data_IF_943305570883
#
_entry.id   IF_943305570883
#
_cell.length_a   1.000
_cell.length_b   1.000
_cell.length_c   1.000
_cell.angle_alpha   90.00
_cell.angle_beta   90.00
_cell.angle_gamma   90.00
#
_symmetry.space_group_name_H-M   'P 1'
#
loop_
_entity.id
_entity.type
_entity.pdbx_description
1 polymer ?
#
# COMPACT_ATOMS: atom_id res chain seq x y z
N UNK A 1 -11.90 -16.38 3.01
CA UNK A 1 -11.08 -17.77 4.14
C UNK A 1 -10.26 -17.37 4.52
N UNK A 2 -9.44 -17.42 5.72
CA UNK A 2 -8.33 -17.11 5.83
C UNK A 2 -7.12 -18.64 6.08
N UNK A 3 -6.17 -18.94 4.97
CA UNK A 3 -5.38 -20.11 5.18
C UNK A 3 -3.68 -20.04 6.06
N UNK A 4 -4.77 -20.63 7.01
CA UNK A 4 -3.48 -20.66 8.00
C UNK A 4 -2.43 -22.16 7.56
N UNK A 5 -1.57 -21.19 6.96
CA UNK A 5 -0.03 -21.74 6.41
C UNK A 5 0.14 -22.52 7.96
N UNK A 6 -0.09 -23.79 8.06
CA UNK A 6 0.18 -24.71 9.31
C UNK A 6 1.36 -25.27 8.50
N UNK A 7 2.57 -24.45 8.79
CA UNK A 7 4.04 -24.97 8.85
C UNK A 7 4.80 -25.21 10.36
N UNK A 8 5.36 -26.21 10.72
CA UNK A 8 5.79 -26.30 11.89
C UNK A 8 7.35 -26.69 11.90
N UNK A 9 7.94 -26.18 12.80
CA UNK A 9 7.44 -24.69 13.55
C UNK A 9 8.66 -23.44 13.28
N UNK A 10 8.00 -22.68 13.40
CA UNK A 10 8.94 -21.04 12.94
C UNK A 10 9.12 -20.74 14.40
N UNK A 11 9.06 -21.49 15.41
CA UNK A 11 9.50 -21.20 16.40
C UNK A 11 10.87 -20.27 16.95
N UNK A 12 12.02 -20.79 16.01
CA UNK A 12 13.24 -20.40 16.43
C UNK A 12 13.98 -18.77 15.30
N UNK A 13 12.43 -18.60 14.71
CA UNK A 13 12.35 -17.23 14.17
C UNK A 13 11.15 -16.00 14.99
N UNK A 14 10.02 -16.77 15.21
CA UNK A 14 9.25 -16.26 16.53
C UNK A 14 10.22 -15.47 17.54
N UNK A 15 11.14 -15.55 17.87
CA UNK A 15 12.00 -14.86 18.59
C UNK A 15 12.41 -13.68 18.51
N UNK A 16 13.13 -13.98 17.51
CA UNK A 16 14.04 -13.10 16.60
C UNK A 16 12.78 -12.04 15.62
N UNK A 17 11.92 -12.39 15.44
CA UNK A 17 10.67 -11.28 14.98
C UNK A 17 10.41 -10.32 16.03
N UNK A 18 10.22 -11.11 17.78
CA UNK A 18 9.96 -10.70 18.46
C UNK A 18 10.74 -9.77 19.03
N UNK A 19 12.10 -10.13 19.25
CA UNK A 19 13.47 -8.73 19.27
C UNK A 19 13.31 -7.50 18.36
N UNK A 20 12.86 -7.79 17.26
CA UNK A 20 13.37 -6.68 15.79
C UNK A 20 12.00 -5.44 16.54
N UNK A 21 10.61 -6.79 16.78
CA UNK A 21 9.80 -5.81 17.04
C UNK A 21 9.69 -5.04 18.55
N UNK A 22 10.64 -5.76 19.64
CA UNK A 22 10.59 -5.10 20.71
C UNK A 22 11.38 -3.64 20.49
N UNK A 23 12.62 -4.31 19.95
CA UNK A 23 13.71 -2.85 19.67
C UNK A 23 12.68 -1.67 18.89
N UNK A 24 12.24 -2.12 17.77
CA UNK A 24 11.62 -0.84 16.76
C UNK A 24 10.31 -0.03 17.47
N UNK A 25 9.66 -1.00 18.34
CA UNK A 25 8.30 -0.35 19.36
C UNK A 25 8.99 0.06 20.79
N UNK A 26 9.70 -0.46 20.93
CA UNK A 26 10.02 -0.41 22.48
C UNK A 26 10.04 1.27 23.06
N UNK A 27 9.19 2.06 24.35
CA UNK A 27 9.50 3.13 24.68
C UNK A 27 10.56 3.67 24.88
N UNK A 28 12.02 3.23 24.93
CA UNK A 28 13.40 3.52 25.12
C UNK A 28 13.84 4.57 24.04
N UNK A 29 13.69 4.23 22.65
CA UNK A 29 14.13 5.62 21.88
C UNK A 29 13.50 6.56 22.27
N UNK A 30 12.10 6.32 22.29
CA UNK A 30 11.08 7.29 22.71
C UNK A 30 11.32 8.77 23.96
N UNK A 31 11.52 7.73 24.63
CA UNK A 31 12.00 8.66 26.09
C UNK A 31 13.12 9.53 25.64
N UNK A 32 14.40 8.54 25.10
CA UNK A 32 15.76 9.11 24.57
C UNK A 32 15.13 10.38 24.03
N UNK A 33 14.83 10.29 23.05
CA UNK A 33 14.24 11.51 22.40
C UNK A 33 13.31 12.57 22.58
N UNK A 34 12.83 12.26 23.90
CA UNK A 34 11.88 13.31 24.61
C UNK A 34 13.10 13.94 25.83
N UNK A 35 13.85 13.52 26.00
CA UNK A 35 14.96 13.84 27.38
C UNK A 35 16.13 14.63 26.39
N UNK A 36 16.34 14.45 25.43
CA UNK A 36 17.33 14.73 24.35
C UNK A 36 16.57 16.57 24.11
N UNK A 37 15.40 16.67 23.50
CA UNK A 37 14.33 17.43 23.19
C UNK A 37 14.37 18.02 24.42
N UNK A 38 14.20 18.01 25.39
CA UNK A 38 13.59 18.34 26.33
C UNK A 38 15.03 19.36 27.05
N UNK A 39 16.31 18.69 26.97
CA UNK A 39 17.27 19.35 27.08
C UNK A 39 17.56 20.26 26.36
N UNK A 40 17.70 20.12 25.06
CA UNK A 40 17.42 21.32 23.74
C UNK A 40 16.61 22.17 23.88
N UNK A 41 15.53 22.21 24.83
CA UNK A 41 14.56 22.96 25.15
C UNK A 41 15.06 24.27 26.30
N UNK A 42 15.20 23.48 26.89
CA UNK A 42 16.12 24.50 28.03
C UNK A 42 17.02 25.11 28.06
N UNK A 43 18.02 24.23 27.15
CA UNK A 43 19.56 25.26 26.91
C UNK A 43 19.21 25.94 25.69
N UNK A 44 18.27 26.05 25.01
CA UNK A 44 17.97 27.26 24.03
C UNK A 44 16.87 28.38 24.85
N UNK A 45 16.57 27.96 26.25
CA UNK A 45 15.61 28.98 27.01
C UNK A 45 16.53 29.59 28.02
N UNK A 46 17.58 28.62 27.78
CA UNK A 46 18.91 29.53 29.36
C UNK A 46 19.65 30.43 28.29
N UNK A 47 19.82 30.12 26.89
CA UNK A 47 20.70 31.04 26.18
C UNK A 47 19.74 32.30 26.24
N UNK A 48 18.53 32.29 25.72
CA UNK A 48 17.87 33.69 25.44
C UNK A 48 18.08 34.42 26.66
N UNK A 49 17.68 33.59 27.80
CA UNK A 49 17.84 34.27 29.32
C UNK A 49 19.48 35.25 29.18
N UNK A 50 20.30 34.50 29.03
CA UNK A 50 21.00 35.17 28.96
C UNK A 50 21.47 35.96 28.36
N UNK A 51 21.19 35.81 26.82
CA UNK A 51 20.80 37.08 25.86
C UNK A 51 20.35 38.65 26.55
N UNK A 52 19.24 38.40 26.98
CA UNK A 52 18.17 38.94 28.06
C UNK A 52 19.00 39.89 28.93
N UNK A 53 20.08 38.91 29.82
CA UNK A 53 21.20 39.60 31.01
C UNK A 53 21.96 40.44 30.48
N UNK A 54 22.61 39.44 29.20
CA UNK A 54 23.99 40.60 29.27
C UNK A 54 22.99 42.25 27.82
N UNK A 55 22.03 42.41 27.75
CA UNK A 55 20.98 43.18 27.12
C UNK A 55 20.81 44.46 28.16
N UNK A 56 20.18 43.64 29.24
CA UNK A 56 19.91 44.49 30.19
C UNK A 56 21.35 45.23 31.05
N UNK A 57 22.58 44.65 30.94
CA UNK A 57 23.23 44.85 31.74
C UNK A 57 24.37 45.50 31.24
N UNK A 58 24.08 45.77 29.70
CA UNK A 58 25.03 46.63 29.15
C UNK A 58 24.02 48.16 28.43
N UNK A 59 23.09 47.57 28.53
CA UNK A 59 22.14 48.93 28.10
C UNK A 59 22.21 49.37 26.39
N UNK A 60 22.68 48.50 25.73
CA UNK A 60 23.18 48.76 24.28
C UNK A 60 22.34 47.62 23.78
N UNK A 61 21.88 47.73 22.48
CA UNK A 61 21.58 46.50 21.59
C UNK A 61 22.65 46.49 20.59
N UNK A 62 23.63 47.12 20.91
CA UNK A 62 25.10 46.44 19.89
C UNK A 62 25.65 45.47 20.19
N UNK A 63 25.32 44.44 20.66
CA UNK A 63 26.03 43.78 20.96
C UNK A 63 26.61 42.18 20.19
N UNK A 64 27.54 42.35 19.57
CA UNK A 64 27.68 40.86 18.64
C UNK A 64 27.85 39.67 18.75
N UNK A 65 26.76 38.32 19.07
CA UNK A 65 27.37 37.63 19.47
C UNK A 65 28.01 36.92 18.65
N UNK A 66 29.25 35.45 19.24
CA UNK A 66 29.87 34.99 18.00
C UNK A 66 29.06 33.28 17.60
N UNK A 67 29.47 32.96 16.54
CA UNK A 67 28.70 31.59 16.02
C UNK A 67 28.44 30.86 17.14
N UNK A 68 29.46 30.55 18.17
CA UNK A 68 28.99 29.64 19.77
C UNK A 68 27.67 30.15 20.29
N UNK A 69 27.18 31.12 20.30
CA UNK A 69 25.94 31.20 20.81
C UNK A 69 24.83 31.07 20.16
N UNK A 70 24.58 30.60 18.83
CA UNK A 70 23.62 30.08 17.83
C UNK A 70 23.98 28.77 18.38
N UNK A 71 24.71 27.63 18.47
CA UNK A 71 24.63 26.18 18.94
C UNK A 71 23.33 26.06 19.30
N UNK A 72 23.11 26.39 20.66
CA UNK A 72 21.77 25.85 20.88
C UNK A 72 20.84 25.87 20.44
N UNK A 73 20.98 27.39 19.12
CA UNK A 73 19.63 27.13 18.91
C UNK A 73 19.28 26.43 17.37
N UNK A 74 21.04 26.35 16.99
CA UNK A 74 20.78 24.60 15.92
C UNK A 74 20.72 23.35 15.92
N UNK A 75 21.22 23.37 17.24
CA UNK A 75 20.82 22.18 18.19
C UNK A 75 19.32 21.73 18.29
N UNK A 76 18.41 22.89 19.28
CA UNK A 76 17.04 22.94 18.78
C UNK A 76 16.48 22.53 17.76
N UNK A 77 16.64 23.08 17.11
CA UNK A 77 16.25 22.52 15.07
C UNK A 77 16.37 21.71 15.00
N UNK A 78 17.88 20.59 15.24
CA UNK A 78 18.28 19.37 14.55
C UNK A 78 16.98 18.38 15.43
N UNK A 79 16.70 18.69 16.61
CA UNK A 79 15.79 17.29 17.38
C UNK A 79 15.07 18.07 17.97
N UNK A 80 14.64 19.08 16.97
CA UNK A 80 13.10 19.49 17.06
C UNK A 80 11.99 18.53 16.66
N UNK A 81 12.16 17.54 15.62
CA UNK A 81 11.60 16.70 15.17
C UNK A 81 11.53 15.57 15.74
N UNK A 82 12.37 15.01 16.29
CA UNK A 82 12.69 13.88 17.51
C UNK A 82 12.12 14.00 18.52
N UNK A 83 12.16 14.96 19.07
CA UNK A 83 11.39 15.55 20.15
C UNK A 83 9.44 15.32 20.05
N UNK A 84 9.09 16.08 18.64
CA UNK A 84 7.58 16.05 18.23
C UNK A 84 7.28 14.39 18.27
N UNK A 85 7.90 13.87 17.30
CA UNK A 85 8.19 12.29 17.14
C UNK A 85 7.71 11.49 18.21
N UNK A 86 8.07 12.03 19.34
CA UNK A 86 8.18 11.44 20.62
C UNK A 86 7.15 11.75 21.75
N UNK A 87 7.23 13.55 21.44
CA UNK A 87 5.52 13.99 21.85
C UNK A 87 4.64 12.93 21.33
N UNK A 88 4.30 12.97 20.26
CA UNK A 88 3.17 12.30 19.53
C UNK A 88 3.11 10.74 19.79
N UNK A 89 4.30 10.20 20.36
CA UNK A 89 4.42 8.66 20.98
C UNK A 89 3.45 8.53 21.96
N UNK A 90 3.61 9.57 23.13
CA UNK A 90 3.20 9.57 24.47
C UNK A 90 1.92 10.03 24.43
N UNK A 91 1.59 10.83 23.39
CA UNK A 91 0.04 10.96 23.19
C UNK A 91 -1.04 9.70 22.77
N UNK A 92 -0.47 8.94 22.21
CA UNK A 92 -1.00 7.71 21.78
C UNK A 92 -0.38 6.65 22.36
N UNK A 93 -0.01 6.95 23.65
CA UNK A 93 0.68 5.73 24.72
C UNK A 93 -0.22 4.40 24.40
N UNK A 94 -1.45 4.40 24.86
CA UNK A 94 -2.49 3.41 25.19
C UNK A 94 -2.69 2.62 23.86
N UNK A 95 -2.88 3.19 22.65
CA UNK A 95 -2.17 2.71 21.65
C UNK A 95 -1.19 1.64 21.18
N UNK A 96 0.43 2.73 21.91
CA UNK A 96 1.53 2.30 21.14
C UNK A 96 1.50 0.95 21.87
N UNK A 97 1.56 1.26 23.20
CA UNK A 97 1.63 -0.01 24.39
C UNK A 97 0.59 -1.40 24.35
N UNK A 98 -0.38 -0.68 23.38
CA UNK A 98 -1.37 -1.74 22.80
C UNK A 98 -0.62 -2.62 21.81
N UNK A 99 -0.49 -2.09 20.74
CA UNK A 99 0.18 -2.60 19.79
C UNK A 99 2.07 -3.00 19.90
N UNK A 100 2.49 -2.59 21.00
CA UNK A 100 3.91 -3.32 21.59
C UNK A 100 3.51 -4.54 22.73
N UNK A 101 2.53 -4.60 23.34
CA UNK A 101 1.68 -6.16 23.54
C UNK A 101 1.25 -7.17 22.86
N UNK A 102 0.56 -6.81 21.69
CA UNK A 102 0.23 -7.29 20.86
C UNK A 102 0.44 -7.14 19.56
N UNK A 103 1.61 -7.89 18.96
CA UNK A 103 2.18 -7.88 18.15
C UNK A 103 1.62 -8.21 16.90
N UNK A 104 1.58 -8.06 15.58
CA UNK A 104 0.75 -8.21 14.66
C UNK A 104 1.32 -9.32 13.87
N UNK A 105 0.85 -10.40 13.86
CA UNK A 105 1.63 -11.99 13.22
C UNK A 105 2.45 -11.48 12.50
N UNK A 106 3.59 -11.78 12.29
CA UNK A 106 4.73 -11.44 11.11
C UNK A 106 4.36 -11.63 9.47
N UNK A 107 3.96 -11.23 8.61
CA UNK A 107 3.58 -10.91 7.35
C UNK A 107 4.51 -11.85 6.66
N UNK A 108 3.71 -12.75 5.93
CA UNK A 108 4.85 -13.72 5.07
C UNK A 108 6.09 -13.16 4.11
N UNK A 109 6.06 -12.20 3.76
CA UNK A 109 6.62 -11.12 3.46
C UNK A 109 7.34 -9.91 4.03
N UNK A 110 7.52 -10.25 5.52
CA UNK A 110 8.29 -9.70 6.50
C UNK A 110 9.12 -10.99 6.89
N UNK A 111 8.96 -12.32 6.54
CA UNK A 111 10.04 -13.23 6.77
C UNK A 111 10.63 -13.53 5.78
N UNK A 112 10.21 -13.43 4.42
CA UNK A 112 10.95 -13.26 2.72
C UNK A 112 12.14 -12.14 3.17
N UNK A 113 13.37 -11.88 3.22
CA UNK A 113 14.36 -10.98 3.27
C UNK A 113 14.29 -10.22 1.28
N UNK A 114 14.52 -9.20 1.40
CA UNK A 114 14.29 -8.08 0.58
C UNK A 114 14.17 -8.72 -0.70
N UNK A 115 13.28 -8.91 -1.48
CA UNK A 115 12.51 -8.12 -2.84
C UNK A 115 12.44 -6.84 -2.96
N UNK A 116 13.27 -6.47 -3.71
CA UNK A 116 13.98 -5.04 -4.63
C UNK A 116 12.85 -4.51 -4.31
N UNK A 117 13.76 -2.62 -3.51
CA UNK A 117 12.68 -1.55 -3.41
C UNK A 117 11.87 -0.98 -4.91
N UNK A 118 12.13 -1.79 -6.12
CA UNK A 118 11.52 -0.98 -7.27
C UNK A 118 10.15 -1.84 -7.39
N UNK A 119 9.12 -1.06 -7.56
CA UNK A 119 7.86 -0.95 -7.86
C UNK A 119 7.52 -1.49 -9.29
N UNK A 120 7.59 -2.70 -9.57
CA UNK A 120 7.43 -3.09 -10.86
C UNK A 120 5.82 -2.49 -11.59
N UNK A 121 6.30 -1.73 -12.32
CA UNK A 121 4.84 -1.03 -13.09
C UNK A 121 5.44 -1.50 -14.67
N UNK A 122 4.92 -2.80 -15.14
CA UNK A 122 4.97 -3.10 -16.16
C UNK A 122 3.78 -2.75 -17.05
N UNK A 123 4.33 -1.73 -17.61
CA UNK A 123 3.27 -1.39 -18.71
C UNK A 123 3.95 -1.56 -20.09
N UNK A 124 3.70 -3.08 -20.44
CA UNK A 124 4.47 -3.26 -21.60
C UNK A 124 3.10 -2.29 -22.55
N UNK A 125 3.72 -1.49 -23.42
CA UNK A 125 2.72 -0.87 -24.56
C UNK A 125 2.40 -1.93 -25.79
N UNK A 126 1.62 -2.64 -25.23
CA UNK A 126 0.80 -3.50 -26.12
C UNK A 126 -0.20 -2.74 -27.11
N UNK A 127 0.21 -2.52 -28.17
CA UNK A 127 -0.20 -2.08 -29.29
C UNK A 127 -1.74 -2.89 -29.92
N UNK A 128 -2.63 -2.93 -28.96
CA UNK A 128 -4.51 -2.93 -29.77
C UNK A 128 -4.37 -4.80 -29.89
N UNK A 129 -3.39 -5.63 -30.90
CA UNK A 129 -3.12 -6.79 -31.12
C UNK A 129 -3.55 -7.72 -30.23
N UNK A 130 -4.75 -8.25 -29.90
CA UNK A 130 -4.76 -9.30 -28.75
C UNK A 130 -4.61 -10.49 -29.86
N UNK A 131 -3.32 -11.41 -29.70
CA UNK A 131 -2.72 -12.40 -30.01
C UNK A 131 -1.87 -13.34 -29.11
N UNK A 132 -2.28 -14.48 -28.51
CA UNK A 132 -1.60 -15.29 -27.75
C UNK A 132 -1.12 -16.24 -28.15
N UNK A 133 -0.22 -16.20 -30.00
CA UNK A 133 0.59 -16.71 -30.70
C UNK A 133 1.55 -17.31 -30.09
N UNK A 134 2.83 -18.08 -30.05
CA UNK A 134 3.92 -18.45 -30.00
C UNK A 134 4.77 -17.17 -31.29
N UNK A 135 5.09 -16.28 -30.77
CA UNK A 135 5.90 -16.10 -31.15
C UNK A 135 6.88 -16.76 -31.91
N UNK A 136 7.63 -16.67 -32.98
CA UNK A 136 8.39 -17.77 -33.80
C UNK A 136 9.84 -17.29 -32.72
N UNK A 137 10.41 -18.24 -32.43
CA UNK A 137 11.65 -17.66 -31.35
C UNK A 137 12.12 -17.12 -32.33
N UNK A 138 12.90 -15.74 -31.88
CA UNK A 138 13.46 -14.89 -32.52
C UNK A 138 15.24 -15.81 -32.67
N UNK A 139 15.44 -16.32 -33.52
CA UNK A 139 16.39 -17.29 -34.17
C UNK A 139 17.56 -16.14 -33.96
N UNK A 140 18.45 -16.03 -33.06
CA UNK A 140 19.42 -15.18 -33.05
C UNK A 140 20.63 -15.64 -33.70
N UNK A 141 20.62 -14.59 -35.32
CA UNK A 141 21.20 -15.06 -35.88
C UNK A 141 22.32 -15.56 -35.49
N UNK A 142 22.99 -16.48 -35.61
CA UNK A 142 24.61 -16.95 -35.81
C UNK A 142 25.65 -15.91 -36.47
N UNK A 143 25.70 -14.61 -35.67
CA UNK A 143 26.90 -13.54 -35.93
C UNK A 143 28.20 -15.14 -36.11
N UNK A 144 29.00 -15.16 -36.82
CA UNK A 144 29.74 -15.93 -37.61
C UNK A 144 30.89 -15.58 -36.48
N UNK A 145 31.23 -16.12 -35.31
CA UNK A 145 32.01 -16.03 -34.47
C UNK A 145 33.13 -16.86 -35.52
N UNK A 146 34.30 -16.52 -36.25
CA UNK A 146 35.50 -16.69 -36.69
C UNK A 146 36.04 -17.55 -35.78
N UNK A 147 36.67 -19.01 -36.00
CA UNK A 147 37.30 -19.37 -34.79
C UNK A 147 38.18 -19.35 -35.00
N UNK A 148 38.86 -18.56 -33.85
CA UNK A 148 40.40 -18.56 -33.23
C UNK A 148 40.97 -19.70 -32.67
N UNK A 149 41.81 -20.31 -33.42
CA UNK A 149 42.40 -21.74 -32.23
C UNK A 149 43.39 -21.37 -31.48
N UNK A 150 43.18 -20.89 -30.21
CA UNK A 150 44.14 -20.85 -29.19
C UNK A 150 43.73 -20.12 -27.72
N UNK A 151 43.80 -20.15 -27.17
CA UNK A 151 43.97 -20.02 -25.44
C UNK A 151 42.98 -19.55 -24.71
N UNK A 152 43.12 -20.93 -23.44
CA UNK A 152 42.55 -20.61 -22.59
C UNK A 152 41.39 -19.51 -21.88
N UNK A 153 40.11 -20.20 -21.53
CA UNK A 153 39.64 -19.76 -20.40
C UNK A 153 38.69 -18.34 -20.50
N UNK A 154 37.44 -19.48 -21.20
CA UNK A 154 36.45 -18.26 -20.55
C UNK A 154 35.19 -19.58 -19.82
N UNK A 155 34.89 -19.17 -18.57
CA UNK A 155 34.15 -19.71 -18.13
C UNK A 155 31.80 -18.80 -18.79
N UNK A 156 31.89 -20.21 -19.70
CA UNK A 156 30.59 -19.87 -20.16
C UNK A 156 29.47 -20.55 -19.55
N UNK A 157 28.48 -20.18 -18.33
CA UNK A 157 27.77 -20.67 -18.31
C UNK A 157 26.39 -21.36 -19.52
N UNK A 158 27.08 -22.41 -20.13
CA UNK A 158 26.44 -23.06 -21.46
C UNK A 158 24.86 -23.31 -20.42
N UNK A 159 23.52 -22.58 -20.46
CA UNK A 159 22.47 -22.66 -20.00
C UNK A 159 22.45 -24.59 -20.70
N UNK A 160 22.76 -25.39 -20.20
CA UNK A 160 22.26 -26.68 -20.20
C UNK A 160 20.73 -27.02 -20.02
N UNK A 161 19.97 -26.99 -21.33
CA UNK A 161 18.20 -26.78 -21.05
C UNK A 161 18.03 -27.74 -19.90
N UNK A 162 17.01 -27.81 -19.40
CA UNK A 162 16.68 -28.60 -18.18
C UNK A 162 15.39 -29.99 -18.94
N UNK A 163 16.48 -30.65 -19.86
CA UNK A 163 15.77 -32.05 -19.85
C UNK A 163 17.09 -32.18 -18.94
N UNK A 164 16.62 -32.31 -17.29
CA UNK A 164 16.81 -33.21 -16.54
C UNK A 164 17.44 -34.63 -16.70
N UNK A 165 18.34 -34.90 -17.34
CA UNK A 165 19.06 -36.61 -16.88
C UNK A 165 18.92 -36.42 -15.50
N UNK A 166 18.43 -37.04 -14.85
CA UNK A 166 18.22 -37.03 -13.69
C UNK A 166 19.53 -38.56 -13.87
N UNK A 167 20.37 -37.47 -13.23
CA UNK A 167 21.99 -38.82 -13.03
C UNK A 167 20.98 -39.93 -11.28
N UNK A 168 20.48 -40.80 -12.07
CA UNK A 168 20.20 -42.04 -10.88
C UNK A 168 20.77 -41.91 -9.90
N UNK A 169 21.38 -41.42 -9.17
CA UNK A 169 22.12 -41.76 -8.10
C UNK A 169 21.53 -43.22 -7.39
N UNK A 170 22.31 -44.70 -8.08
CA UNK A 170 21.36 -45.90 -6.87
C UNK A 170 21.47 -46.12 -5.77
N UNK A 171 21.98 -44.83 -4.86
CA UNK A 171 22.22 -44.79 -3.85
C UNK A 171 21.21 -43.09 -2.96
N UNK A 172 20.66 -42.87 -3.91
CA UNK A 172 19.75 -41.68 -3.53
C UNK A 172 18.65 -42.29 -3.04
N UNK A 173 18.08 -41.67 -1.36
CA UNK A 173 17.16 -42.15 -0.88
C UNK A 173 15.93 -41.79 -1.70
N UNK A 174 14.56 -42.61 -1.42
CA UNK A 174 14.07 -42.95 -2.04
C UNK A 174 12.98 -41.78 -2.13
N UNK A 175 13.11 -40.84 -3.32
CA UNK A 175 12.00 -39.58 -3.33
C UNK A 175 10.88 -39.46 -2.06
N UNK A 176 10.65 -38.12 -1.22
CA UNK A 176 9.76 -38.50 -0.72
C UNK A 176 8.43 -38.12 -1.31
N UNK A 177 7.21 -38.95 -1.01
CA UNK A 177 6.14 -39.58 -1.80
C UNK A 177 5.76 -37.85 -2.24
N UNK A 178 5.48 -37.84 -3.46
CA UNK A 178 5.18 -35.87 -3.32
C UNK A 178 4.05 -35.83 -2.64
N UNK A 179 4.12 -34.65 -2.40
CA UNK A 179 3.37 -33.82 -1.29
C UNK A 179 1.87 -33.57 -2.21
N UNK A 180 0.70 -33.98 -1.48
CA UNK A 180 -0.65 -33.76 -2.24
C UNK A 180 -0.35 -32.01 -2.78
N UNK A 181 -1.47 -31.43 -3.77
CA UNK A 181 -1.25 -30.48 -4.60
C UNK A 181 -1.97 -29.54 -3.87
N UNK A 182 -2.06 -28.45 -3.30
CA UNK A 182 -2.94 -27.89 -2.47
C UNK A 182 -4.55 -27.59 -3.51
N UNK A 183 -5.32 -27.29 -2.45
CA UNK A 183 -6.64 -26.98 -3.18
C UNK A 183 -7.05 -25.90 -3.93
N UNK A 184 -6.33 -25.07 -3.74
CA UNK A 184 -6.43 -23.53 -4.45
C UNK A 184 -5.47 -24.08 -6.05
N UNK A 185 -4.52 -24.54 -6.17
CA UNK A 185 -3.23 -25.43 -7.02
C UNK A 185 -4.23 -26.12 -8.11
N UNK A 186 -4.98 -27.15 -7.28
CA UNK A 186 -6.01 -28.13 -8.18
C UNK A 186 -6.79 -27.42 -8.47
N UNK A 187 -7.38 -26.46 -7.89
CA UNK A 187 -8.56 -25.55 -8.39
C UNK A 187 -8.32 -25.03 -9.91
N UNK A 188 -7.05 -24.13 -10.03
CA UNK A 188 -6.88 -23.35 -11.21
C UNK A 188 -6.31 -24.14 -12.35
N UNK A 189 -5.60 -25.43 -12.03
CA UNK A 189 -5.62 -26.61 -13.02
C UNK A 189 -6.27 -26.68 -13.53
N UNK A 190 -7.97 -26.90 -12.61
CA UNK A 190 -9.08 -27.11 -13.21
C UNK A 190 -9.97 -26.00 -14.09
N UNK A 191 -9.21 -25.28 -13.69
CA UNK A 191 -10.02 -24.08 -14.50
C UNK A 191 -9.33 -23.71 -16.02
N UNK A 192 -7.97 -23.98 -16.45
CA UNK A 192 -7.00 -23.83 -17.82
C UNK A 192 -7.65 -24.25 -18.59
N UNK A 193 -8.52 -25.43 -18.63
CA UNK A 193 -8.79 -26.16 -19.78
C UNK A 193 -10.29 -25.45 -20.74
N UNK A 194 -11.18 -24.93 -19.80
CA UNK A 194 -12.13 -24.09 -20.06
C UNK A 194 -12.07 -22.48 -20.33
N UNK A 195 -10.39 -22.37 -20.44
CA UNK A 195 -10.05 -20.92 -21.01
C UNK A 195 -9.46 -21.10 -22.47
N UNK A 196 -10.25 -20.61 -23.46
CA UNK A 196 -9.67 -21.07 -24.78
C UNK A 196 -8.81 -20.37 -25.15
N UNK A 197 -8.55 -19.08 -24.78
CA UNK A 197 -6.82 -18.24 -24.90
C UNK A 197 -5.94 -18.97 -24.68
N UNK A 198 -5.78 -19.58 -23.49
CA UNK A 198 -5.00 -20.74 -22.58
C UNK A 198 -4.32 -21.78 -23.18
N UNK A 199 -5.51 -22.67 -23.18
CA UNK A 199 -5.55 -23.86 -24.21
C UNK A 199 -4.72 -24.19 -25.47
N UNK A 200 -4.13 -23.53 -26.32
CA UNK A 200 -3.56 -23.63 -27.26
C UNK A 200 -2.21 -23.37 -27.00
N UNK A 201 -1.83 -22.27 -26.14
CA UNK A 201 -0.40 -22.13 -25.82
C UNK A 201 0.23 -23.33 -24.54
N UNK A 202 -1.14 -23.53 -23.90
CA UNK A 202 -0.69 -24.23 -22.81
C UNK A 202 -0.41 -25.77 -23.79
N UNK A 203 -1.15 -26.75 -24.50
CA UNK A 203 -1.20 -27.78 -25.24
C UNK A 203 0.53 -27.54 -25.87
N UNK A 204 1.36 -26.30 -26.29
CA UNK A 204 2.15 -26.04 -27.03
C UNK A 204 3.14 -26.23 -25.94
N UNK A 205 2.95 -25.73 -25.23
CA UNK A 205 4.31 -25.99 -23.78
C UNK A 205 4.47 -27.24 -23.36
N UNK A 206 3.25 -27.74 -22.91
CA UNK A 206 3.53 -29.52 -22.95
C UNK A 206 4.30 -30.57 -23.81
N UNK A 207 3.91 -29.68 -25.13
CA UNK A 207 4.33 -30.80 -26.40
C UNK A 207 5.64 -30.01 -26.50
N UNK A 208 6.62 -29.63 -25.43
CA UNK A 208 8.28 -28.51 -25.65
C UNK A 208 8.08 -28.06 -26.59
N UNK A 209 7.60 -27.51 -26.96
CA UNK A 209 7.52 -26.68 -27.89
C UNK A 209 8.42 -25.06 -26.88
N UNK A 210 9.17 -24.52 -27.74
CA UNK A 210 9.69 -23.45 -26.83
C UNK A 210 9.27 -22.05 -26.88
N UNK A 211 8.97 -21.30 -26.04
CA UNK A 211 8.57 -20.31 -25.92
C UNK A 211 9.31 -19.30 -25.15
N UNK A 212 9.48 -18.00 -25.67
CA UNK A 212 10.27 -16.78 -25.39
C UNK A 212 9.65 -16.15 -24.15
N UNK A 213 8.27 -15.82 -23.94
CA UNK A 213 6.96 -15.13 -23.12
C UNK A 213 6.96 -16.14 -22.02
N UNK A 214 6.66 -17.26 -22.13
CA UNK A 214 5.93 -18.13 -21.30
C UNK A 214 6.65 -19.20 -20.73
N UNK A 215 6.40 -19.71 -19.20
CA UNK A 215 7.12 -20.68 -18.42
C UNK A 215 5.54 -21.48 -18.52
N UNK A 216 5.86 -23.00 -18.65
CA UNK A 216 5.25 -23.93 -17.63
C UNK A 216 6.21 -24.61 -16.52
N UNK A 217 5.35 -24.53 -15.20
CA UNK A 217 5.56 -25.09 -14.09
C UNK A 217 5.87 -27.05 -14.21
N UNK A 218 6.17 -27.56 -13.17
CA UNK A 218 6.09 -28.63 -13.41
C UNK A 218 4.42 -29.23 -12.84
N UNK A 219 3.98 -28.26 -12.14
CA UNK A 219 2.79 -28.75 -11.86
C UNK A 219 1.86 -28.40 -13.33
N UNK A 220 1.69 -27.57 -13.96
CA UNK A 220 1.26 -27.12 -14.87
C UNK A 220 0.63 -25.68 -14.90
N UNK A 221 0.79 -25.18 -14.08
CA UNK A 221 0.76 -23.47 -13.43
C UNK A 221 1.42 -22.99 -14.70
N UNK A 222 0.59 -21.82 -15.50
CA UNK A 222 1.13 -21.00 -16.25
C UNK A 222 1.85 -19.80 -15.74
N UNK A 223 3.75 -19.43 -16.30
CA UNK A 223 3.72 -18.11 -15.59
C UNK A 223 4.59 -17.38 -17.06
N UNK A 224 4.60 -15.96 -16.59
CA UNK A 224 5.35 -15.36 -18.08
C UNK A 224 6.96 -14.79 -17.22
N UNK A 225 7.16 -15.52 -18.41
CA UNK A 225 8.83 -15.39 -17.72
C UNK A 225 9.75 -14.09 -17.74
N UNK A 226 10.16 -13.73 -16.56
CA UNK A 226 10.95 -12.65 -16.16
C UNK A 226 11.66 -12.04 -17.60
N UNK A 227 11.64 -10.74 -17.69
CA UNK A 227 12.82 -9.86 -18.74
C UNK A 227 14.14 -10.15 -18.44
N UNK A 228 14.06 -9.86 -16.82
CA UNK A 228 15.44 -9.84 -16.44
C UNK A 228 15.43 -11.16 -15.12
N UNK A 229 16.83 -11.20 -14.93
CA UNK A 229 16.94 -12.56 -14.13
C UNK A 229 16.72 -12.42 -12.42
N UNK A 230 16.72 -10.81 -12.34
CA UNK A 230 16.08 -9.72 -10.86
C UNK A 230 14.70 -9.78 -11.06
N UNK A 231 13.69 -10.09 -12.16
CA UNK A 231 12.44 -10.12 -11.40
C UNK A 231 11.88 -11.52 -11.52
N UNK A 232 10.66 -11.54 -10.58
CA UNK A 232 9.97 -12.79 -10.57
C UNK A 232 8.83 -13.63 -11.55
N UNK A 233 8.97 -14.18 -12.02
CA UNK A 233 7.90 -15.00 -12.93
C UNK A 233 6.48 -14.72 -12.49
N UNK A 234 5.48 -14.00 -13.25
CA UNK A 234 4.72 -13.55 -12.39
C UNK A 234 3.11 -15.06 -13.36
N UNK A 235 2.57 -15.01 -12.17
CA UNK A 235 1.59 -16.34 -12.41
C UNK A 235 0.58 -15.83 -13.67
N UNK A 236 0.25 -16.87 -14.53
CA UNK A 236 -1.05 -16.29 -15.58
C UNK A 236 -2.24 -17.23 -15.14
N UNK A 237 -3.41 -16.36 -14.72
CA UNK A 237 -4.49 -16.90 -14.20
C UNK A 237 -6.13 -17.43 -15.18
N UNK A 238 -6.11 -17.98 -15.18
CA UNK A 238 -7.39 -18.86 -15.90
C UNK A 238 -8.46 -17.72 -15.99
N UNK A 239 -8.51 -17.74 -17.23
CA UNK A 239 -9.89 -16.56 -17.47
C UNK A 239 -11.06 -17.38 -16.80
N UNK A 240 -12.03 -16.24 -16.31
CA UNK A 240 -13.62 -16.65 -15.47
C UNK A 240 -13.12 -16.77 -14.30
N UNK A 241 -13.90 -17.34 -13.24
CA UNK A 241 -14.19 -17.20 -11.74
C UNK A 241 -12.76 -16.82 -11.68
N UNK A 242 -11.59 -17.02 -11.13
CA UNK A 242 -10.12 -17.04 -10.90
C UNK A 242 -9.70 -15.52 -11.07
N UNK A 243 -9.81 -14.82 -11.41
CA UNK A 243 -9.58 -13.31 -12.39
C UNK A 243 -10.69 -12.46 -11.47
N UNK A 244 -11.36 -12.46 -11.48
CA UNK A 244 -12.82 -12.22 -10.55
C UNK A 244 -12.93 -11.90 -8.91
N UNK A 245 -12.21 -13.14 -8.88
CA UNK A 245 -12.33 -13.48 -7.03
C UNK A 245 -10.81 -12.48 -7.06
N UNK A 246 -9.66 -12.67 -7.79
CA UNK A 246 -8.64 -11.98 -7.60
C UNK A 246 -8.93 -10.18 -7.59
N UNK A 247 -9.43 -9.90 -8.32
CA UNK A 247 -9.90 -8.14 -8.49
C UNK A 247 -10.81 -7.97 -7.39
N UNK A 248 -11.48 -8.76 -7.14
CA UNK A 248 -12.65 -8.84 -5.62
C UNK A 248 -11.51 -8.38 -4.78
N UNK A 249 -11.28 -9.17 -4.35
CA UNK A 249 -9.68 -9.62 -3.27
C UNK A 249 -8.95 -8.18 -3.04
N UNK A 250 -8.35 -8.29 -4.46
CA UNK A 250 -7.42 -7.01 -4.59
C UNK A 250 -8.26 -5.40 -4.06
N UNK A 251 -9.71 -5.59 -4.59
CA UNK A 251 -10.83 -4.36 -4.20
C UNK A 251 -10.87 -4.16 -3.30
N UNK A 252 -11.62 -5.39 -2.51
CA UNK A 252 -11.34 -5.31 -0.86
C UNK A 252 -10.75 -5.35 0.44
N UNK A 253 -9.31 -5.75 0.01
CA UNK A 253 -8.45 -5.98 0.90
C UNK A 253 -7.73 -4.47 1.28
N UNK A 254 -7.33 -4.40 2.48
CA UNK A 254 -6.26 -3.13 2.59
C UNK A 254 -4.81 -3.55 1.59
N UNK A 255 -4.46 -2.92 0.92
CA UNK A 255 -3.66 -2.47 0.20
C UNK A 255 -1.92 -2.25 1.03
N UNK A 256 -1.07 -2.89 1.07
CA UNK A 256 0.06 -2.35 1.44
C UNK A 256 1.01 -1.02 1.09
N UNK A 257 0.09 -0.30 0.07
CA UNK A 257 0.87 0.60 -1.01
C UNK A 257 0.30 1.98 -0.10
N UNK A 258 -1.25 1.67 0.67
CA UNK A 258 -1.63 2.77 1.34
C UNK A 258 -1.56 2.79 2.86
N UNK A 259 -0.98 4.17 3.45
CA UNK A 259 -0.67 3.94 4.86
C UNK A 259 -2.70 4.01 5.18
N UNK A 260 -2.37 3.16 6.67
CA UNK A 260 -3.80 3.00 6.60
C UNK A 260 -4.52 3.62 7.17
N UNK A 261 -5.82 4.25 6.13
CA UNK A 261 -6.85 5.17 6.64
C UNK A 261 -7.42 4.60 7.83
N UNK A 262 -7.79 5.62 8.86
CA UNK A 262 -8.52 5.29 10.03
C UNK A 262 -9.76 4.51 9.65
N UNK A 263 -9.82 2.94 10.01
CA UNK A 263 -10.62 2.22 11.03
C UNK A 263 -11.90 2.34 10.31
N UNK A 264 -12.47 2.97 9.46
CA UNK A 264 -14.24 3.38 9.15
C UNK A 264 -14.45 3.15 7.70
N UNK A 265 -13.72 3.05 6.61
CA UNK A 265 -14.04 3.01 5.26
C UNK A 265 -13.63 1.50 5.06
N UNK A 266 -14.10 0.65 4.60
CA UNK A 266 -13.55 -0.87 3.97
C UNK A 266 -13.10 -0.56 2.68
N UNK A 267 -12.22 -1.21 2.64
CA UNK A 267 -10.99 -0.92 1.20
C UNK A 267 -11.94 -1.55 -0.08
N UNK A 268 -12.02 -0.29 -0.46
CA UNK A 268 -12.56 -0.16 -1.93
C UNK A 268 -11.14 0.58 -2.90
N UNK A 269 -10.18 -0.08 -2.78
CA UNK A 269 -9.01 0.43 -3.61
C UNK A 269 -9.06 1.14 -4.59
N UNK A 270 -8.40 1.87 -5.23
CA UNK A 270 -8.67 2.57 -6.56
C UNK A 270 -8.28 1.25 -7.46
N UNK A 271 -8.23 2.08 -8.85
CA UNK A 271 -7.55 1.04 -10.16
C UNK A 271 -6.01 0.83 -9.94
N UNK A 272 -6.02 2.23 -9.87
CA UNK A 272 -4.41 2.45 -10.15
C UNK A 272 -3.70 0.82 -8.62
N UNK A 273 -3.88 1.66 -7.62
CA UNK A 273 -3.75 0.39 -6.64
C UNK A 273 -4.49 -1.19 -6.42
N UNK A 274 -5.13 -1.41 -7.62
CA UNK A 274 -5.62 -2.59 -7.58
C UNK A 274 -4.68 -3.04 -8.37
N UNK A 275 -4.50 -2.72 -10.05
CA UNK A 275 -3.35 -2.67 -10.78
C UNK A 275 -2.11 -3.06 -10.22
N UNK A 276 -1.57 -2.02 -8.96
CA UNK A 276 -0.11 -2.49 -8.78
C UNK A 276 -0.34 -3.54 -7.66
N UNK A 277 -1.34 -4.11 -7.09
CA UNK A 277 -0.75 -5.12 -6.06
C UNK A 277 -1.17 -6.76 -6.80
N UNK A 278 -1.88 -6.84 -7.82
CA UNK A 278 -2.15 -7.59 -8.53
C UNK A 278 -0.86 -7.56 -9.77
N UNK A 279 -0.23 -6.67 -10.15
CA UNK A 279 0.71 -6.77 -11.34
C UNK A 279 1.92 -7.59 -10.13
N UNK A 280 2.18 -7.03 -8.73
CA UNK A 280 3.05 -7.87 -8.50
C UNK A 280 3.79 -9.42 -8.17
N UNK A 281 2.24 -10.26 -8.54
CA UNK A 281 2.35 -11.36 -8.61
C UNK A 281 1.45 -12.00 -9.56
N UNK A 282 0.57 -11.62 -10.07
CA UNK A 282 -0.02 -11.68 -11.50
C UNK A 282 -0.09 -11.12 -12.75
N UNK A 283 -0.07 -11.56 -13.74
CA UNK A 283 -0.34 -11.01 -15.31
C UNK A 283 -1.13 -11.71 -16.12
N UNK A 284 -1.76 -11.07 -16.97
CA UNK A 284 -2.96 -11.12 -17.92
C UNK A 284 -3.60 -9.76 -19.06
N UNK A 285 -3.54 -10.25 -20.00
CA UNK A 285 -3.84 -9.37 -21.19
C UNK A 285 -5.24 -8.46 -20.22
N UNK A 286 -5.29 -7.49 -20.35
CA UNK A 286 -6.40 -6.70 -19.97
C UNK A 286 -6.23 -6.43 -18.29
N UNK A 287 -5.61 -6.42 -17.64
CA UNK A 287 -5.83 -6.28 -16.06
C UNK A 287 -6.11 -5.06 -15.60
N UNK A 288 -5.93 -4.28 -16.44
CA UNK A 288 -6.13 -2.87 -16.00
C UNK A 288 -7.54 -2.27 -16.16
N UNK A 289 -8.10 -2.91 -17.82
CA UNK A 289 -9.33 -2.74 -18.23
C UNK A 289 -10.37 -3.55 -17.13
N UNK A 290 -9.84 -4.72 -16.87
CA UNK A 290 -10.68 -5.96 -15.63
C UNK A 290 -11.13 -4.77 -14.39
N UNK A 291 -9.88 -4.50 -14.08
CA UNK A 291 -10.01 -3.88 -12.86
C UNK A 291 -11.11 -2.48 -12.71
N UNK A 292 -10.79 -1.75 -14.28
CA UNK A 292 -11.54 -0.42 -14.39
C UNK A 292 -13.09 -1.10 -14.47
N UNK A 293 -13.16 -1.95 -15.12
CA UNK A 293 -14.55 -2.56 -15.54
C UNK A 293 -15.61 -3.18 -13.94
N UNK A 294 -14.70 -3.40 -13.32
CA UNK A 294 -15.17 -3.67 -11.86
C UNK A 294 -15.25 -3.06 -10.91
N UNK A 295 -13.93 -2.06 -10.80
CA UNK A 295 -14.61 -0.48 -10.41
C UNK A 295 -15.97 0.00 -10.34
N UNK A 296 -15.99 0.11 -11.57
CA UNK A 296 -16.91 1.06 -12.19
C UNK A 296 -18.24 0.10 -12.00
N UNK A 297 -18.68 -0.84 -11.80
CA UNK A 297 -19.50 -1.88 -11.24
C UNK A 297 -20.00 -2.06 -9.93
N UNK A 298 -18.54 -1.25 -9.22
CA UNK A 298 -18.97 -1.61 -7.50
C UNK A 298 -19.95 -0.16 -7.31
N UNK A 299 -20.63 -0.79 -6.57
CA UNK A 299 -22.24 -0.43 -5.60
C UNK A 299 -21.25 1.19 -4.73
N UNK A 300 -20.45 0.69 -4.04
CA UNK A 300 -20.05 1.41 -2.86
C UNK A 300 -19.00 2.78 -3.44
N UNK A 301 -18.20 2.35 -4.46
CA UNK A 301 -17.49 3.02 -5.29
C UNK A 301 -17.99 4.35 -5.79
N UNK A 302 -19.75 3.46 -6.40
CA UNK A 302 -20.16 4.80 -7.46
C UNK A 302 -20.99 6.09 -6.22
N UNK A 303 -21.50 5.30 -5.36
CA UNK A 303 -22.27 6.09 -3.65
C UNK A 303 -21.43 7.09 -3.78
N UNK A 304 -19.77 6.82 -3.31
CA UNK A 304 -19.01 7.30 -2.86
C UNK A 304 -18.39 8.69 -3.81
N UNK A 305 -18.50 8.35 -5.01
CA UNK A 305 -18.46 8.91 -5.99
C UNK A 305 -19.56 10.17 -6.18
N UNK A 306 -20.76 10.07 -6.03
CA UNK A 306 -21.81 10.30 -6.34
C UNK A 306 -22.02 11.43 -5.40
N UNK A 307 -21.43 11.19 -3.97
CA UNK A 307 -21.47 12.18 -2.58
C UNK A 307 -20.29 12.71 -2.89
N UNK A 308 -19.74 12.89 -3.17
CA UNK A 308 -18.50 13.88 -3.53
C UNK A 308 -18.64 14.89 -4.44
N UNK A 309 -19.32 14.08 -5.43
CA UNK A 309 -19.78 15.07 -6.79
C UNK A 309 -21.03 16.10 -6.24
N UNK A 310 -22.07 15.67 -5.50
CA UNK A 310 -23.19 16.15 -4.25
C UNK A 310 -22.66 17.42 -3.72
N UNK A 311 -21.42 17.31 -3.18
CA UNK A 311 -20.49 18.27 -2.09
C UNK A 311 -19.80 18.83 -3.35
N UNK A 312 -19.50 18.36 -3.65
CA UNK A 312 -18.34 19.84 -5.03
C UNK A 312 -19.13 20.73 -5.61
N UNK A 313 -20.89 20.58 -6.10
CA UNK A 313 -21.51 20.77 -6.65
C UNK A 313 -22.21 21.65 -5.50
N UNK A 314 -22.59 21.88 -4.04
CA UNK A 314 -23.13 21.80 -3.25
C UNK A 314 -21.96 23.08 -2.46
N UNK A 315 -20.82 22.76 -2.10
CA UNK A 315 -19.06 23.28 -2.62
C UNK A 315 -19.29 25.02 -3.64
N UNK A 316 -19.67 24.79 -4.68
CA UNK A 316 -19.29 25.44 -5.51
C UNK A 316 -20.81 26.38 -6.05
N UNK A 317 -21.22 26.43 -4.71
CA UNK A 317 -22.90 28.05 -4.85
C UNK A 317 -22.60 27.97 -3.14
N UNK A 318 -21.65 28.30 -2.17
CA UNK A 318 -22.01 29.84 -1.93
C UNK A 318 -22.00 31.10 -3.03
N UNK A 319 -23.12 31.40 -3.64
CA UNK A 319 -23.38 32.41 -4.27
C UNK A 319 -23.00 33.15 -2.88
N UNK A 320 -22.46 34.22 -2.14
CA UNK A 320 -22.67 34.84 -1.66
C UNK A 320 -23.70 35.79 -1.05
N UNK A 321 -24.37 34.99 -0.58
CA UNK A 321 -25.58 35.70 0.16
C UNK A 321 -25.09 37.03 -0.27
N UNK A 322 -25.39 38.04 -1.14
CA UNK A 322 -25.42 39.01 -1.28
C UNK A 322 -26.86 39.58 -0.56
N UNK A 323 -26.64 39.54 0.64
CA UNK A 323 -27.25 40.44 1.87
C UNK A 323 -26.49 41.93 1.83
N UNK A 324 -27.82 42.40 0.91
CA UNK A 324 -27.98 43.86 0.42
C UNK A 324 -27.79 44.19 2.32
N UNK A 325 -26.48 44.66 2.23
CA UNK A 325 -25.74 44.89 3.91
C UNK A 325 -25.64 46.40 3.31
N UNK A 326 -26.34 47.22 2.55
CA UNK A 326 -26.48 48.59 2.49
C UNK A 326 -27.54 49.54 2.76
N UNK A 327 -28.49 48.92 3.46
CA UNK A 327 -30.33 49.73 4.03
C UNK A 327 -30.27 49.81 5.30
N UNK A 328 -29.55 49.72 6.31
CA UNK A 328 -29.77 49.57 8.11
C UNK A 328 -28.70 50.62 8.60
N UNK A 329 -27.72 51.24 8.24
CA UNK A 329 -27.16 52.52 8.65
C UNK A 329 -28.52 53.86 8.96
N UNK A 330 -29.02 53.46 9.29
CA UNK A 330 -30.01 54.56 9.89
C UNK A 330 -31.77 54.95 9.98
N UNK A 331 -32.29 53.64 10.34
CA UNK A 331 -33.76 54.10 10.93
C UNK A 331 -33.88 52.83 11.87
N UNK A 332 -34.41 52.99 12.71
CA UNK A 332 -35.22 52.49 14.56
C UNK A 332 -36.77 52.14 13.57
N UNK A 333 -36.77 51.16 13.12
CA UNK A 333 -38.14 50.46 12.46
C UNK A 333 -38.41 49.08 12.93
N UNK A 334 -38.90 48.43 14.00
CA UNK A 334 -39.55 47.57 13.97
C UNK A 334 -40.39 46.97 12.85
N UNK A 335 -40.05 45.43 12.79
CA UNK A 335 -40.85 44.57 11.38
C UNK A 335 -40.66 43.28 11.96
N UNK A 336 -40.59 42.89 13.05
CA UNK A 336 -40.91 41.13 13.18
C UNK A 336 -42.41 40.99 12.43
N UNK A 337 -42.25 39.53 11.44
CA UNK A 337 -43.34 39.93 10.54
C UNK A 337 -44.27 39.29 11.78
N UNK A 338 -45.51 39.37 11.89
CA UNK A 338 -46.54 39.50 12.49
C UNK A 338 -46.97 37.67 12.44
N UNK A 339 -46.37 37.44 11.23
CA UNK A 339 -47.09 35.61 11.19
C UNK A 339 -45.41 34.49 12.14
N UNK A 340 -44.91 35.40 11.97
CA UNK A 340 -43.80 34.65 13.00
C UNK A 340 -43.96 34.78 14.87
N UNK A 341 -44.47 36.03 15.14
CA UNK A 341 -44.77 36.28 16.36
C UNK A 341 -46.30 35.50 16.28
N UNK A 342 -46.91 35.35 16.00
CA UNK A 342 -48.23 34.45 15.70
C UNK A 342 -48.67 33.50 15.88
N UNK A 343 -47.25 32.40 15.16
CA UNK A 343 -47.25 30.98 14.95
C UNK A 343 -46.62 30.97 16.27
N UNK A 344 -45.72 31.54 16.96
CA UNK A 344 -44.82 31.51 18.71
C UNK A 344 -46.03 31.49 19.64
N UNK A 345 -46.76 32.49 19.46
CA UNK A 345 -47.83 32.51 20.29
C UNK A 345 -48.81 31.45 20.44
N UNK A 346 -49.25 30.47 19.09
CA UNK A 346 -50.64 29.70 19.07
C UNK A 346 -49.38 28.40 19.71
N UNK A 347 -48.39 28.02 19.15
CA UNK A 347 -47.82 26.84 19.55
C UNK A 347 -47.35 26.58 20.81
N UNK A 348 -47.43 27.97 21.78
CA UNK A 348 -47.17 28.06 23.20
C UNK A 348 -48.59 27.81 23.84
N UNK A 349 -49.68 28.36 23.27
CA UNK A 349 -50.62 28.64 23.73
C UNK A 349 -51.51 26.67 23.45
N UNK A 350 -51.24 26.21 22.36
CA UNK A 350 -51.51 24.83 22.14
C UNK A 350 -50.48 24.08 23.09
N UNK A 351 -49.09 24.07 23.78
CA UNK A 351 -48.91 23.43 24.52
C UNK A 351 -49.71 23.54 25.99
N UNK A 352 -49.94 24.78 26.48
CA UNK A 352 -50.50 24.84 28.04
C UNK A 352 -51.90 24.53 27.85
N UNK A 353 -52.69 24.59 26.81
CA UNK A 353 -53.77 23.66 26.56
C UNK A 353 -53.71 22.01 26.68
N UNK A 354 -53.05 21.52 26.00
CA UNK A 354 -52.12 20.35 25.69
C UNK A 354 -51.41 19.61 27.45
N UNK A 355 -51.04 20.29 28.29
CA UNK A 355 -50.86 20.06 29.72
C UNK A 355 -52.11 20.65 30.94
N UNK A 356 -53.12 21.41 30.31
CA UNK A 356 -54.25 21.34 31.52
C UNK A 356 -55.06 20.42 30.90
N UNK A 357 -55.07 19.86 29.67
CA UNK A 357 -56.00 18.38 29.49
C UNK A 357 -55.45 16.94 30.32
N UNK A 358 -54.31 17.00 31.21
CA UNK A 358 -53.41 16.19 31.37
C UNK A 358 -53.91 16.06 32.97
N UNK A 359 -54.75 17.02 33.80
CA UNK A 359 -55.09 17.21 35.00
C UNK A 359 -56.11 17.24 34.87
#
# INVERSE_FOLDING_TARGET
>A
MRVKCERPPYEEYLWVWWAWWGHRRAPVGWIFGLLVGGLSLATFGVAVLFKRAILNGTRSSDVHYGMGAFMPLVIHFLTLDTFISSVMYFVKIKSNIFTLLNPPDPSPTVLMLPSSSKPMQHIRQTNGGSFFAPRQPTMVRDTGYTANPNGYGTYGYAEEGMGEKVWSDADAPPLPPAEPLDPETIRWLSAYPADPELTSLISSLCANKPNDDFLLSSVGLLYLRPETEQEQALLVPPMGVIRKELIEDAHLDPSPYVEQVSTGELAHNSIEVMVATLGDTFWWNGLARDCQEYAEKCRVCNERKRKKEIEAQAGMTAVPWTGITGWTQGMTAVGESEMAAEMAMAMKKAAEEADKAKL
#
